data_IF_835252352643
#
_entry.id   IF_835252352643
#
_cell.length_a   1.000
_cell.length_b   1.000
_cell.length_c   1.000
_cell.angle_alpha   90.00
_cell.angle_beta   90.00
_cell.angle_gamma   90.00
#
_symmetry.space_group_name_H-M   'P 1'
#
loop_
_entity.id
_entity.type
_entity.pdbx_description
1 polymer ?
#
# COMPACT_ATOMS: atom_id res chain seq x y z
N UNK A 1 -12.83 -15.21 27.05
CA UNK A 1 -11.44 -15.48 25.93
C UNK A 1 -10.67 -14.80 26.66
N UNK A 2 -9.54 -15.77 26.51
CA UNK A 2 -8.00 -15.46 26.49
C UNK A 2 -6.95 -16.14 26.14
N UNK A 3 -6.43 -15.99 25.25
CA UNK A 3 -5.37 -17.05 24.60
C UNK A 3 -4.12 -16.84 24.58
N UNK A 4 -2.78 -17.57 24.98
CA UNK A 4 -1.79 -17.46 24.78
C UNK A 4 -0.82 -17.90 23.53
N UNK A 5 0.51 -17.84 22.95
CA UNK A 5 1.16 -17.38 21.80
C UNK A 5 1.76 -17.95 21.95
N UNK A 6 2.87 -18.81 21.27
CA UNK A 6 4.23 -18.61 21.30
C UNK A 6 4.77 -17.35 19.68
N UNK A 7 6.00 -17.56 19.87
CA UNK A 7 6.17 -16.20 18.93
C UNK A 7 6.21 -16.46 17.61
N UNK A 8 5.45 -17.81 17.28
CA UNK A 8 5.61 -18.37 15.71
C UNK A 8 3.80 -18.18 15.59
N UNK A 9 3.07 -18.06 16.88
CA UNK A 9 1.43 -17.93 16.61
C UNK A 9 0.77 -19.17 17.45
N UNK A 10 1.65 -20.17 17.65
CA UNK A 10 1.06 -21.36 17.98
C UNK A 10 -0.01 -20.88 19.01
N UNK A 11 -1.18 -21.62 19.07
CA UNK A 11 -1.81 -21.40 20.15
C UNK A 11 -1.46 -22.49 21.50
N UNK A 12 -0.93 -21.64 22.50
CA UNK A 12 -0.30 -22.56 23.98
C UNK A 12 -1.03 -23.13 24.99
N UNK A 13 -2.36 -22.43 24.80
CA UNK A 13 -3.45 -22.39 26.30
C UNK A 13 -4.45 -21.33 25.42
N UNK A 14 -5.42 -21.28 26.16
CA UNK A 14 -6.91 -20.64 25.84
C UNK A 14 -8.15 -20.81 26.50
N UNK A 15 -8.41 -19.77 26.87
CA UNK A 15 -9.50 -19.89 28.29
C UNK A 15 -10.75 -19.36 28.13
N UNK A 16 -11.65 -19.82 27.05
CA UNK A 16 -12.53 -19.74 26.58
C UNK A 16 -14.65 -20.46 27.22
N UNK A 17 -14.63 -19.86 28.42
CA UNK A 17 -15.41 -20.01 29.08
C UNK A 17 -17.01 -19.88 28.70
N UNK A 18 -17.46 -19.37 27.67
CA UNK A 18 -18.48 -19.07 26.70
C UNK A 18 -18.41 -19.94 25.39
N UNK A 19 -17.25 -20.89 25.10
CA UNK A 19 -16.99 -21.42 23.81
C UNK A 19 -17.42 -20.48 22.22
N UNK A 20 -16.93 -19.13 22.47
CA UNK A 20 -17.15 -18.02 21.71
C UNK A 20 -16.02 -18.75 20.07
N UNK A 21 -16.46 -18.65 19.51
CA UNK A 21 -15.81 -18.93 18.28
C UNK A 21 -14.78 -17.33 17.87
N UNK A 22 -13.26 -17.94 17.90
CA UNK A 22 -11.87 -16.91 17.26
C UNK A 22 -11.39 -17.42 16.57
N UNK A 23 -11.29 -16.62 15.34
CA UNK A 23 -10.99 -17.05 14.07
C UNK A 23 -9.55 -16.40 14.18
N UNK A 24 -9.11 -15.02 15.26
CA UNK A 24 -8.00 -14.24 14.70
C UNK A 24 -6.48 -14.50 15.35
N UNK A 25 -5.40 -14.23 14.75
CA UNK A 25 -3.95 -15.00 15.72
C UNK A 25 -3.74 -13.93 15.16
N UNK A 26 -2.41 -14.06 15.14
CA UNK A 26 -0.93 -12.55 14.86
C UNK A 26 -1.95 -11.62 13.82
N UNK A 27 -1.39 -10.64 14.25
CA UNK A 27 -1.88 -9.84 12.93
C UNK A 27 -2.54 -9.72 11.70
N UNK A 28 -3.30 -9.94 11.28
CA UNK A 28 -3.73 -9.93 9.78
C UNK A 28 -3.97 -11.67 9.42
N UNK A 29 -4.04 -12.58 10.29
CA UNK A 29 -3.89 -13.96 10.40
C UNK A 29 -5.46 -14.14 10.92
N UNK A 30 -6.64 -14.90 9.92
CA UNK A 30 -7.37 -15.55 10.56
C UNK A 30 -7.23 -17.56 10.56
N UNK A 31 -7.38 -18.01 11.67
CA UNK A 31 -7.67 -19.58 11.73
C UNK A 31 -8.30 -20.31 10.90
N UNK A 32 -7.77 -21.30 9.64
CA UNK A 32 -8.69 -22.00 9.06
C UNK A 32 -8.99 -23.42 9.82
N UNK A 33 -10.05 -23.78 10.27
CA UNK A 33 -10.07 -24.93 11.12
C UNK A 33 -9.51 -26.61 9.86
N UNK A 34 -10.24 -26.43 8.89
CA UNK A 34 -10.56 -27.42 7.82
C UNK A 34 -8.75 -28.27 7.87
N UNK A 35 -8.09 -26.96 7.61
CA UNK A 35 -6.52 -26.69 7.21
C UNK A 35 -5.56 -26.86 8.64
N UNK A 36 -5.99 -26.27 9.47
CA UNK A 36 -5.34 -25.88 10.26
C UNK A 36 -4.24 -24.59 10.64
N UNK A 37 -3.98 -24.42 9.05
CA UNK A 37 -3.14 -22.97 9.25
C UNK A 37 -3.94 -21.84 9.27
N UNK A 38 -3.58 -20.82 9.00
CA UNK A 38 -3.55 -19.40 9.08
C UNK A 38 -3.39 -18.49 7.59
N UNK A 39 -4.93 -18.18 7.29
CA UNK A 39 -4.76 -17.42 6.16
C UNK A 39 -4.61 -15.59 6.65
N UNK A 40 -4.01 -15.67 5.49
CA UNK A 40 -3.19 -14.17 5.34
C UNK A 40 -3.41 -13.70 4.04
N UNK A 41 -4.72 -13.41 3.85
CA UNK A 41 -5.08 -12.92 2.03
C UNK A 41 -4.42 -13.83 1.46
N UNK A 42 -2.93 -13.07 0.48
CA UNK A 42 -2.76 -14.20 -0.33
C UNK A 42 -1.83 -15.20 -0.06
N UNK A 43 -1.45 -15.37 1.03
CA UNK A 43 -0.86 -16.84 1.22
C UNK A 43 -2.11 -17.80 2.83
N UNK A 44 -1.14 -18.99 2.71
CA UNK A 44 -1.42 -19.76 4.00
C UNK A 44 0.06 -19.49 4.93
N UNK A 45 -0.47 -19.93 5.72
CA UNK A 45 0.98 -19.68 7.48
C UNK A 45 1.04 -20.89 7.88
N UNK A 46 1.85 -21.97 8.14
CA UNK A 46 2.05 -22.85 9.07
C UNK A 46 2.60 -22.05 10.64
N UNK A 47 2.12 -22.26 11.68
CA UNK A 47 2.63 -21.48 12.76
C UNK A 47 3.54 -22.73 13.42
N UNK A 48 3.98 -23.82 13.24
CA UNK A 48 4.69 -24.91 13.45
C UNK A 48 5.92 -24.98 12.56
N UNK A 49 5.69 -24.63 11.50
CA UNK A 49 6.78 -24.32 10.59
C UNK A 49 7.55 -22.64 10.72
N UNK A 50 6.82 -21.76 11.32
CA UNK A 50 7.14 -20.25 11.21
C UNK A 50 7.20 -19.69 9.91
N UNK A 51 6.57 -20.08 9.10
CA UNK A 51 6.98 -20.15 7.66
C UNK A 51 5.28 -19.89 6.77
N UNK A 52 4.66 -19.49 5.48
CA UNK A 52 4.31 -19.47 4.49
C UNK A 52 3.97 -21.01 3.78
N UNK A 53 2.59 -21.37 3.18
CA UNK A 53 3.44 -23.16 2.98
C UNK A 53 3.41 -23.01 1.47
N UNK A 54 2.41 -21.75 0.95
CA UNK A 54 2.69 -21.40 -0.85
C UNK A 54 3.78 -20.36 -0.64
N UNK A 55 4.42 -20.61 -2.25
CA UNK A 55 5.17 -19.88 -2.84
C UNK A 55 4.88 -18.33 -2.72
N UNK A 56 5.68 -17.35 -2.07
CA UNK A 56 5.85 -16.25 -2.50
C UNK A 56 4.57 -15.72 -3.83
N UNK A 57 3.83 -15.29 -4.20
CA UNK A 57 2.62 -14.82 -5.47
C UNK A 57 3.74 -14.25 -6.27
N UNK A 58 4.79 -13.21 -5.76
CA UNK A 58 6.04 -12.45 -6.48
C UNK A 58 7.03 -13.46 -6.73
N UNK A 59 7.12 -14.32 -6.39
CA UNK A 59 8.60 -14.91 -6.41
C UNK A 59 10.26 -14.82 -6.47
N UNK A 60 11.08 -14.44 -6.42
CA UNK A 60 12.61 -14.03 -6.48
C UNK A 60 12.39 -12.89 -5.75
N UNK A 61 11.13 -11.78 -6.13
CA UNK A 61 10.81 -10.97 -5.28
C UNK A 61 9.64 -11.64 -4.07
N UNK A 62 9.62 -10.59 -3.09
CA UNK A 62 9.37 -11.02 -1.51
C UNK A 62 10.99 -11.11 -1.58
N UNK A 63 11.62 -12.18 -1.29
CA UNK A 63 12.69 -12.72 -0.93
C UNK A 63 13.41 -14.09 -1.74
N UNK A 64 14.82 -14.03 -1.09
CA UNK A 64 15.37 -15.36 -1.58
C UNK A 64 14.55 -16.72 -0.98
N UNK A 65 13.89 -16.61 0.10
CA UNK A 65 12.86 -17.76 0.50
C UNK A 65 11.38 -17.08 0.54
N UNK A 66 11.27 -18.00 -0.54
CA UNK A 66 9.81 -17.64 -1.22
C UNK A 66 8.65 -18.20 0.09
N UNK A 67 8.62 -18.83 1.43
CA UNK A 67 8.26 -19.03 1.96
C UNK A 67 8.39 -18.23 3.57
N UNK A 68 9.07 -17.29 3.20
CA UNK A 68 9.18 -16.42 4.55
C UNK A 68 8.52 -15.61 5.45
N UNK A 69 8.04 -15.94 6.51
CA UNK A 69 7.24 -14.90 7.73
C UNK A 69 8.39 -14.01 7.95
N UNK A 70 8.32 -13.02 8.48
CA UNK A 70 9.32 -11.61 8.97
C UNK A 70 9.98 -12.74 10.24
N UNK A 71 11.43 -12.65 10.43
CA UNK A 71 12.03 -13.14 11.06
C UNK A 71 11.89 -12.47 12.64
N UNK A 72 11.26 -11.73 12.88
CA UNK A 72 10.95 -11.21 14.32
C UNK A 72 9.49 -10.88 13.74
N UNK A 73 8.55 -11.72 14.06
CA UNK A 73 6.88 -11.48 14.25
C UNK A 73 6.02 -10.39 15.25
N UNK A 74 6.83 -10.14 16.18
CA UNK A 74 6.67 -8.95 17.27
C UNK A 74 6.72 -7.93 16.74
N UNK A 75 7.83 -7.40 15.87
CA UNK A 75 7.98 -6.11 15.31
C UNK A 75 8.07 -5.84 13.48
N UNK A 76 8.12 -6.88 13.40
CA UNK A 76 7.81 -7.05 11.39
C UNK A 76 6.43 -8.13 11.04
N UNK A 77 5.43 -7.55 11.42
CA UNK A 77 4.38 -8.25 10.81
C UNK A 77 3.96 -8.40 9.05
N UNK A 78 3.56 -9.02 8.33
CA UNK A 78 2.86 -8.84 6.97
C UNK A 78 1.69 -8.77 6.87
N UNK A 79 0.80 -8.06 7.45
CA UNK A 79 -0.66 -8.28 7.05
C UNK A 79 -1.25 -8.31 6.53
N UNK A 80 -0.64 -8.29 5.09
CA UNK A 80 -1.37 -8.49 3.52
C UNK A 80 -0.81 -9.17 2.43
N UNK A 81 0.42 -10.34 2.93
CA UNK A 81 1.26 -11.00 2.35
C UNK A 81 2.19 -10.38 1.29
N UNK A 82 2.34 -8.93 1.33
CA UNK A 82 2.76 -8.12 0.19
C UNK A 82 3.76 -7.15 0.57
N UNK A 83 4.21 -6.43 -0.66
CA UNK A 83 6.00 -5.56 -0.04
C UNK A 83 5.73 -4.31 -0.02
N UNK A 84 4.66 -3.94 0.63
CA UNK A 84 4.22 -2.35 0.87
C UNK A 84 3.88 -1.84 2.12
N UNK A 85 4.71 -0.79 2.65
CA UNK A 85 4.33 -0.40 4.22
C UNK A 85 4.23 0.82 4.47
N UNK A 86 3.54 0.89 5.77
CA UNK A 86 3.13 2.28 5.83
C UNK A 86 3.72 2.90 7.58
N UNK A 87 3.79 3.94 7.58
CA UNK A 87 4.74 4.79 8.74
C UNK A 87 4.29 6.24 8.81
N UNK A 88 4.30 6.21 10.04
CA UNK A 88 3.78 7.69 11.27
C UNK A 88 3.02 7.50 11.98
N UNK A 89 2.47 8.18 12.20
CA UNK A 89 1.35 8.31 13.40
C UNK A 89 0.23 7.40 12.89
N UNK A 90 -0.77 6.81 13.87
CA UNK A 90 -1.67 6.40 13.43
C UNK A 90 -2.83 6.96 12.43
N UNK A 91 -3.07 8.32 12.74
CA UNK A 91 -3.60 8.71 11.84
C UNK A 91 -3.44 9.12 10.23
N UNK A 92 -1.81 9.54 10.27
CA UNK A 92 -1.46 9.28 8.96
C UNK A 92 -0.88 7.98 8.35
N UNK A 93 -0.82 6.96 9.02
CA UNK A 93 -0.63 5.50 8.31
C UNK A 93 -2.06 5.31 7.99
N UNK A 94 -3.22 5.57 8.64
CA UNK A 94 -4.62 5.53 7.96
C UNK A 94 -4.79 5.93 7.34
N UNK A 95 -4.69 7.48 6.86
CA UNK A 95 -5.06 8.20 5.91
C UNK A 95 -4.62 7.62 4.77
N UNK A 96 -3.09 7.33 4.67
CA UNK A 96 -2.66 6.61 3.14
C UNK A 96 -2.74 5.47 2.85
N UNK A 97 -3.07 4.38 3.65
CA UNK A 97 -3.68 3.30 3.73
C UNK A 97 -4.99 3.57 2.91
N UNK A 98 -5.83 4.10 3.20
CA UNK A 98 -7.10 4.09 2.68
C UNK A 98 -7.23 5.27 0.96
N UNK A 99 -6.21 5.85 1.48
CA UNK A 99 -5.90 6.64 -0.42
C UNK A 99 -5.28 5.67 -1.11
N UNK A 100 -4.32 4.57 -0.79
CA UNK A 100 -3.67 3.36 -1.41
C UNK A 100 -4.77 2.43 -1.87
N UNK A 101 -5.67 2.44 -1.01
CA UNK A 101 -6.58 1.22 -1.22
C UNK A 101 -7.80 1.65 -2.62
N UNK A 102 -7.82 3.06 -2.35
CA UNK A 102 -8.81 3.89 -3.30
C UNK A 102 -7.91 4.20 -4.83
N UNK A 103 -6.63 3.77 -4.57
CA UNK A 103 -6.10 3.64 -6.20
C UNK A 103 -5.97 2.02 -6.21
N UNK A 104 -6.08 1.41 -5.57
CA UNK A 104 -6.07 -0.49 -5.95
C UNK A 104 -7.30 -0.72 -6.27
N UNK A 105 -8.18 -0.10 -5.80
CA UNK A 105 -9.70 -0.41 -6.52
C UNK A 105 -10.36 -0.22 -7.72
N UNK A 106 -9.50 0.87 -8.39
CA UNK A 106 -10.06 1.32 -9.56
C UNK A 106 -9.05 0.05 -11.11
N UNK A 107 -9.42 0.44 -12.17
CA UNK A 107 -8.25 -0.72 -12.89
C UNK A 107 -7.04 -0.34 -13.76
N UNK A 108 -7.11 1.33 -13.49
CA UNK A 108 -5.59 1.77 -13.73
C UNK A 108 -4.57 1.39 -12.29
N UNK A 109 -5.58 1.85 -11.25
CA UNK A 109 -4.35 2.14 -10.16
C UNK A 109 -4.04 0.66 -9.96
N UNK A 110 -4.93 -0.30 -10.06
CA UNK A 110 -5.18 -1.53 -9.36
C UNK A 110 -3.85 -2.40 -10.27
N UNK A 111 -3.06 -2.28 -11.78
CA UNK A 111 -2.07 -2.43 -12.44
C UNK A 111 -1.17 -1.88 -11.88
N UNK A 112 -0.61 -0.87 -11.30
CA UNK A 112 0.06 0.00 -10.90
C UNK A 112 0.57 -0.56 -9.30
N UNK A 113 -0.41 -0.92 -8.53
CA UNK A 113 -0.10 -1.12 -7.27
C UNK A 113 0.39 -2.71 -7.41
N UNK A 114 -0.22 -3.48 -8.11
CA UNK A 114 0.28 -4.87 -8.28
C UNK A 114 1.90 -4.76 -9.63
N UNK A 115 1.97 -4.17 -9.52
CA UNK A 115 3.41 -4.25 -10.18
C UNK A 115 4.07 -3.61 -9.31
N UNK A 116 3.87 -3.01 -8.10
CA UNK A 116 4.49 -2.17 -6.79
C UNK A 116 4.69 -3.76 -5.84
N UNK A 117 3.46 -3.71 -5.46
CA UNK A 117 3.43 -5.55 -4.79
C UNK A 117 4.59 -6.14 -5.08
N UNK A 118 4.50 -6.83 -6.48
CA UNK A 118 5.25 -7.28 -7.02
C UNK A 118 6.43 -7.20 -7.71
N UNK A 119 7.01 -5.89 -6.65
CA UNK A 119 8.44 -5.68 -7.14
C UNK A 119 9.82 -6.32 -6.35
N UNK A 120 10.93 -6.29 -6.87
CA UNK A 120 11.96 -6.87 -5.73
C UNK A 120 12.09 -5.65 -4.60
N UNK A 121 11.11 -4.38 -4.41
CA UNK A 121 11.73 -3.76 -3.13
C UNK A 121 10.71 -3.47 -2.79
N UNK A 122 10.85 -3.14 -0.67
CA UNK A 122 9.78 -3.07 -0.25
C UNK A 122 9.61 -1.36 -0.35
N UNK A 123 7.96 -1.21 -0.97
CA UNK A 123 7.76 0.71 -1.10
C UNK A 123 7.35 0.72 0.59
N UNK A 124 7.93 2.37 0.72
CA UNK A 124 7.58 2.92 2.02
C UNK A 124 6.39 4.11 1.60
N UNK A 125 5.64 3.92 2.52
CA UNK A 125 4.63 5.15 2.17
C UNK A 125 4.31 5.87 3.62
N UNK A 126 4.90 7.44 3.36
CA UNK A 126 5.15 8.13 4.66
C UNK A 126 4.92 9.77 4.72
N UNK A 127 4.01 10.06 5.74
CA UNK A 127 4.32 11.52 6.19
C UNK A 127 5.43 11.96 5.56
N UNK A 128 5.35 13.93 4.78
CA UNK A 128 7.05 14.29 4.69
C UNK A 128 7.67 14.41 6.23
N UNK A 129 9.16 14.20 5.83
CA UNK A 129 10.31 14.20 6.59
C UNK A 129 10.54 15.84 6.46
N UNK A 130 11.09 16.05 7.93
CA UNK A 130 12.11 17.14 8.00
C UNK A 130 13.15 17.50 6.54
N UNK A 131 12.85 18.59 6.27
CA UNK A 131 13.96 18.68 4.60
C UNK A 131 13.02 18.78 3.55
N UNK A 132 11.80 17.56 3.34
CA UNK A 132 11.23 17.78 1.99
C UNK A 132 10.00 18.37 2.54
N UNK A 133 9.89 19.13 1.53
CA UNK A 133 8.85 20.31 1.26
C UNK A 133 7.38 20.20 0.59
N UNK A 134 7.64 19.26 -0.14
CA UNK A 134 6.29 18.57 -1.45
C UNK A 134 6.29 17.40 -1.44
N UNK A 135 4.99 16.91 -1.81
CA UNK A 135 5.33 15.58 -2.26
C UNK A 135 6.60 14.95 -3.38
N UNK A 136 7.52 13.57 -2.75
CA UNK A 136 7.82 13.29 -4.24
C UNK A 136 8.00 11.50 -3.71
N UNK A 137 8.82 11.00 -5.06
CA UNK A 137 8.96 9.57 -4.36
C UNK A 137 10.70 9.43 -4.79
N UNK A 138 11.24 9.02 -3.11
CA UNK A 138 12.74 8.64 -3.46
C UNK A 138 13.28 7.49 -3.84
N UNK A 139 14.24 7.58 -4.72
CA UNK A 139 14.41 5.67 -5.41
C UNK A 139 15.50 5.01 -5.16
N UNK A 140 16.22 5.99 -3.62
CA UNK A 140 17.55 5.18 -3.04
C UNK A 140 16.53 4.48 -1.58
N UNK A 141 15.29 5.32 -1.11
CA UNK A 141 14.69 4.76 -0.19
C UNK A 141 13.55 3.85 -0.26
N UNK A 142 13.54 3.98 -1.76
CA UNK A 142 12.09 3.47 -2.24
C UNK A 142 10.75 3.55 -1.59
N UNK A 143 10.83 5.19 -0.75
CA UNK A 143 10.15 5.79 -0.15
C UNK A 143 9.14 7.09 -0.68
N UNK A 144 7.76 6.85 -0.97
CA UNK A 144 7.01 7.47 -0.68
C UNK A 144 6.54 8.83 0.40
N UNK A 145 7.15 10.09 0.07
CA UNK A 145 7.35 11.73 0.79
C UNK A 145 5.96 11.64 0.47
N UNK A 146 4.56 11.62 1.34
CA UNK A 146 3.32 12.58 0.96
C UNK A 146 2.98 13.10 1.94
N UNK A 147 2.77 14.77 1.57
CA UNK A 147 1.37 15.16 2.09
C UNK A 147 0.39 15.37 2.41
N UNK A 148 0.26 15.02 3.36
CA UNK A 148 -1.59 14.62 3.88
C UNK A 148 -1.91 15.50 4.41
N UNK A 149 -1.89 16.59 4.48
CA UNK A 149 -1.80 18.00 5.48
C UNK A 149 -2.49 19.13 4.48
N UNK A 150 -1.67 19.10 3.17
CA UNK A 150 -2.32 20.02 2.32
C UNK A 150 -2.82 19.66 1.36
N UNK A 151 -4.20 20.90 1.10
CA UNK A 151 -5.15 20.93 -0.32
C UNK A 151 -4.43 20.37 -1.35
N UNK A 152 -3.69 19.54 -1.66
CA UNK A 152 -2.77 19.49 -3.32
C UNK A 152 -3.64 19.99 -4.09
N UNK A 153 -3.56 21.51 -4.67
CA UNK A 153 -4.72 21.98 -5.40
C UNK A 153 -3.87 21.68 -6.96
N UNK A 154 -4.51 21.23 -7.56
CA UNK A 154 -4.05 21.00 -9.10
C UNK A 154 -5.00 22.34 -10.51
N UNK A 155 -4.59 23.04 -11.07
CA UNK A 155 -5.33 23.55 -12.13
C UNK A 155 -5.91 22.39 -12.61
N UNK A 156 -7.85 23.16 -13.02
CA UNK A 156 -8.48 21.98 -13.80
C UNK A 156 -9.24 23.06 -14.23
N UNK A 157 -9.23 22.98 -15.63
CA UNK A 157 -10.02 23.59 -16.84
C UNK A 157 -11.48 23.43 -16.92
N UNK A 158 -11.77 24.70 -16.91
CA UNK A 158 -13.47 24.21 -16.56
C UNK A 158 -14.06 24.45 -18.39
N UNK A 159 -13.42 24.05 -19.15
CA UNK A 159 -13.63 24.12 -20.72
C UNK A 159 -13.24 25.52 -21.17
N UNK A 160 -13.61 25.57 -22.99
CA UNK A 160 -13.21 26.63 -23.37
C UNK A 160 -13.71 27.86 -23.13
N UNK A 161 -12.15 28.92 -22.99
CA UNK A 161 -12.99 30.26 -21.92
C UNK A 161 -12.90 30.72 -21.05
N UNK A 162 -12.71 29.49 -19.84
CA UNK A 162 -12.98 29.63 -18.77
C UNK A 162 -11.28 29.76 -17.78
N UNK A 163 -11.06 30.33 -17.13
CA UNK A 163 -10.04 30.51 -16.29
C UNK A 163 -9.73 29.40 -15.56
N UNK A 164 -8.36 28.75 -15.17
CA UNK A 164 -8.34 28.13 -14.19
C UNK A 164 -8.96 27.95 -12.95
N UNK A 165 -9.60 26.76 -12.56
CA UNK A 165 -9.94 26.98 -10.84
C UNK A 165 -8.85 25.90 -10.83
N UNK A 166 -8.23 26.25 -9.02
CA UNK A 166 -7.71 25.75 -8.77
C UNK A 166 -8.76 24.40 -7.62
N UNK A 167 -8.57 23.40 -7.30
CA UNK A 167 -9.35 22.31 -6.86
C UNK A 167 -8.36 21.37 -5.97
N UNK A 168 -9.00 21.07 -4.73
CA UNK A 168 -7.94 19.93 -4.22
C UNK A 168 -7.83 18.74 -5.20
N UNK A 169 -6.99 17.93 -5.17
CA UNK A 169 -6.54 16.71 -5.21
C UNK A 169 -6.60 15.76 -4.56
N UNK A 170 -8.02 14.74 -4.87
CA UNK A 170 -7.82 13.48 -3.85
C UNK A 170 -6.46 13.02 -3.46
N UNK A 171 -5.95 12.69 -2.37
CA UNK A 171 -4.83 12.15 -1.77
C UNK A 171 -4.29 10.38 -2.85
N UNK A 172 -5.49 9.73 -3.31
CA UNK A 172 -5.27 8.85 -4.13
C UNK A 172 -4.92 9.19 -5.37
N UNK A 173 -5.00 10.50 -6.40
CA UNK A 173 -5.05 10.82 -7.20
C UNK A 173 -3.04 11.24 -6.95
N UNK A 174 -2.86 11.99 -5.68
CA UNK A 174 -1.31 12.25 -5.33
C UNK A 174 -0.44 11.35 -5.79
N UNK A 175 -1.76 10.09 -4.91
CA UNK A 175 -0.49 8.48 -4.63
C UNK A 175 -0.31 8.18 -6.18
N UNK A 176 -1.33 8.00 -6.76
CA UNK A 176 -1.15 7.53 -8.31
C UNK A 176 -0.50 8.12 -9.22
N UNK A 177 0.32 9.64 -9.22
CA UNK A 177 1.13 10.24 -9.58
C UNK A 177 2.41 9.77 -9.20
N UNK A 178 2.94 10.10 -7.70
CA UNK A 178 4.09 9.73 -7.35
C UNK A 178 4.40 8.14 -7.46
N UNK A 179 3.23 6.97 -7.45
CA UNK A 179 3.46 5.75 -8.26
C UNK A 179 4.17 5.89 -9.88
N UNK A 180 3.84 6.56 -10.29
CA UNK A 180 3.95 7.03 -11.98
C UNK A 180 5.93 7.03 -11.83
N UNK A 181 6.44 8.37 -10.49
CA UNK A 181 7.84 8.25 -10.43
C UNK A 181 8.35 7.42 -10.17
N UNK A 182 8.23 6.04 -9.32
CA UNK A 182 8.22 4.87 -9.01
C UNK A 182 8.87 3.86 -10.02
N UNK A 183 7.77 4.44 -11.74
CA UNK A 183 8.42 3.96 -12.62
C UNK A 183 9.02 4.52 -14.03
N UNK A 184 9.78 5.26 -12.68
CA UNK A 184 10.64 5.76 -13.57
C UNK A 184 10.13 7.21 -14.77
N UNK A 185 9.51 7.42 -14.56
CA UNK A 185 8.35 8.25 -15.22
C UNK A 185 9.28 9.71 -14.47
N UNK A 186 9.02 10.84 -15.00
CA UNK A 186 9.84 12.52 -14.52
C UNK A 186 8.76 12.84 -15.31
N UNK A 187 8.36 14.27 -14.42
CA UNK A 187 8.15 15.62 -14.56
C UNK A 187 8.60 16.22 -15.76
N UNK A 188 9.39 15.82 -16.76
CA UNK A 188 10.08 16.37 -17.98
C UNK A 188 9.24 16.24 -18.90
N UNK A 189 9.97 17.35 -20.42
CA UNK A 189 9.55 17.36 -21.56
C UNK A 189 9.06 18.76 -21.64
N UNK A 190 8.83 19.51 -23.01
CA UNK A 190 8.50 20.66 -23.52
C UNK A 190 7.18 21.07 -22.18
N UNK A 191 6.19 20.34 -21.67
CA UNK A 191 5.40 20.48 -20.83
C UNK A 191 5.21 19.85 -19.46
N UNK A 192 6.62 19.12 -18.73
CA UNK A 192 6.25 18.45 -17.92
C UNK A 192 5.35 17.36 -17.37
N UNK A 193 4.42 17.56 -18.49
CA UNK A 193 3.39 16.85 -18.23
C UNK A 193 3.25 14.82 -18.31
N UNK A 194 4.54 14.42 -18.76
CA UNK A 194 4.65 13.03 -19.08
C UNK A 194 4.45 12.02 -18.20
N UNK A 195 4.16 12.27 -17.14
CA UNK A 195 3.98 11.51 -15.56
C UNK A 195 2.35 11.89 -15.55
N UNK A 196 2.02 12.94 -15.95
CA UNK A 196 0.53 13.54 -15.78
C UNK A 196 -0.13 12.55 -16.24
N UNK A 197 0.15 12.73 -17.75
CA UNK A 197 -0.80 12.03 -18.97
C UNK A 197 -0.54 10.43 -18.98
N UNK A 198 0.34 9.73 -18.45
CA UNK A 198 0.48 8.44 -18.52
C UNK A 198 -0.05 7.61 -17.51
N UNK A 199 0.09 8.60 -16.12
CA UNK A 199 -0.37 7.94 -14.56
C UNK A 199 -1.99 8.60 -14.01
N UNK A 200 -1.61 9.92 -13.47
CA UNK A 200 -2.58 10.52 -13.31
C UNK A 200 -3.56 10.67 -13.91
N UNK A 201 -3.97 11.30 -14.69
CA UNK A 201 -4.99 11.54 -15.90
C UNK A 201 -5.59 10.46 -16.15
N UNK A 202 -5.39 8.81 -16.60
CA UNK A 202 -5.89 7.66 -16.59
C UNK A 202 -6.59 7.66 -15.30
N UNK A 203 -6.05 7.42 -14.17
CA UNK A 203 -6.78 7.46 -12.32
C UNK A 203 -7.87 8.20 -12.55
N UNK A 204 -7.66 9.49 -12.64
CA UNK A 204 -8.35 10.58 -12.89
C UNK A 204 -9.46 10.10 -13.57
N UNK A 205 -9.16 9.59 -14.78
CA UNK A 205 -10.52 9.27 -15.67
C UNK A 205 -11.33 8.28 -14.88
N UNK A 206 -11.05 7.62 -14.92
CA UNK A 206 -11.36 6.13 -14.05
C UNK A 206 -12.44 6.63 -12.48
N UNK A 207 -11.93 8.04 -11.96
CA UNK A 207 -12.63 8.54 -10.88
C UNK A 207 -13.81 9.68 -11.16
N UNK A 208 -14.07 9.54 -13.00
CA UNK A 208 -14.52 10.31 -13.22
C UNK A 208 -14.17 11.75 -12.73
N UNK A 209 -12.77 12.41 -12.58
CA UNK A 209 -12.22 13.35 -12.16
C UNK A 209 -11.75 13.88 -13.81
N UNK A 210 -11.78 15.60 -14.02
CA UNK A 210 -11.25 16.60 -14.91
C UNK A 210 -9.57 15.90 -14.90
N UNK A 211 -9.21 15.75 -16.43
CA UNK A 211 -8.04 15.82 -16.63
C UNK A 211 -7.16 16.99 -15.76
N UNK A 212 -6.25 16.70 -15.64
CA UNK A 212 -4.70 17.91 -15.17
C UNK A 212 -4.76 18.49 -16.15
N UNK A 213 -4.26 19.48 -16.76
CA UNK A 213 -3.73 20.10 -17.67
C UNK A 213 -3.01 21.27 -17.51
N UNK A 214 -1.54 21.07 -18.38
CA UNK A 214 -0.40 21.96 -18.23
C UNK A 214 -0.88 23.37 -17.62
N UNK A 215 -0.29 24.56 -16.76
CA UNK A 215 0.17 25.77 -17.00
C UNK A 215 1.10 26.42 -17.71
#
# INVERSE_FOLDING_TARGET
WCAEYDEWGNLLNEENPHQLQQLIRLPGQQYDEESGLYYNRHRYYDPLQGRYITQDPIGLKGGWNFYQYPLNPVSGFDPLGLKVSFQGDESTQKTLKEAYKAVAETKFGHKITEELESSEHEYIFRGLRKGINQTCYDDTEYSFYIDIDNDHSSCVYQGKNKACAMKPTLLSVVLAHEMGHAKGMKDDGTDSMANVDKYENPFRKELGLPARMKY
#
